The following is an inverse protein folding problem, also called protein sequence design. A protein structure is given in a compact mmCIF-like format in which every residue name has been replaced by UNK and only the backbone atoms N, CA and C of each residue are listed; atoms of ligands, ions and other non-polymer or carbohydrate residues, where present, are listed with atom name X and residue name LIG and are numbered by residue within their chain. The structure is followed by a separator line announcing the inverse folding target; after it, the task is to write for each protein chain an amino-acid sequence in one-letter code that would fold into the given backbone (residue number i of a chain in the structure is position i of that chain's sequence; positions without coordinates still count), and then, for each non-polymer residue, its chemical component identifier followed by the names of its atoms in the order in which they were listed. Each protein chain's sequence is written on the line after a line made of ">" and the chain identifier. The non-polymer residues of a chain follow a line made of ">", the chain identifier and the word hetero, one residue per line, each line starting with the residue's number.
data_IF_398888226846
#
_entry.id   IF_398888226846
#
_cell.length_a   1.000
_cell.length_b   1.000
_cell.length_c   1.000
_cell.angle_alpha   90.00
_cell.angle_beta   90.00
_cell.angle_gamma   90.00
#
_symmetry.space_group_name_H-M   'P 1'
#
loop_
_entity.id
_entity.type
_entity.pdbx_description
1 polymer ?
#
# COMPACT_ATOMS: atom_id res chain seq x y z
N UNK A 1 7.37 20.14 -4.52
CA UNK A 1 5.80 19.38 -4.60
C UNK A 1 4.73 20.29 -4.16
N UNK A 2 3.83 20.24 -5.55
CA UNK A 2 2.38 20.90 -5.59
C UNK A 2 1.32 19.62 -4.75
N UNK A 3 1.18 20.00 -3.36
CA UNK A 3 0.28 19.51 -3.16
C UNK A 3 -1.29 18.86 -3.24
N UNK A 4 -1.95 19.91 -3.63
CA UNK A 4 -3.10 19.60 -4.21
C UNK A 4 -3.12 18.90 -5.35
N UNK A 5 -2.81 19.18 -5.89
CA UNK A 5 -2.38 18.27 -7.93
C UNK A 5 -1.99 17.45 -7.67
N UNK A 6 -0.97 16.98 -6.96
CA UNK A 6 -0.29 15.65 -6.54
C UNK A 6 -1.29 14.63 -5.85
N UNK A 7 -2.21 15.44 -4.66
CA UNK A 7 -3.26 14.41 -4.58
C UNK A 7 -4.02 14.25 -5.24
N UNK A 8 -4.86 15.18 -5.92
CA UNK A 8 -5.32 14.77 -7.66
C UNK A 8 -5.04 13.66 -8.67
N UNK A 9 -4.06 13.81 -8.70
CA UNK A 9 -3.15 12.42 -9.67
C UNK A 9 -3.47 11.04 -8.59
N UNK A 10 -3.42 11.10 -7.21
CA UNK A 10 -3.34 10.22 -6.98
C UNK A 10 -4.72 9.14 -6.73
N UNK A 11 -6.30 9.78 -6.98
CA UNK A 11 -7.33 9.62 -6.76
C UNK A 11 -7.87 8.77 -7.71
N UNK A 12 -6.82 7.99 -8.42
CA UNK A 12 -7.22 6.49 -9.13
C UNK A 12 -7.76 5.62 -8.69
N UNK A 13 -8.33 5.18 -8.95
CA UNK A 13 -9.54 3.67 -7.38
C UNK A 13 -8.48 2.14 -7.93
N UNK A 14 -7.39 2.37 -9.07
CA UNK A 14 -6.96 1.26 -9.34
C UNK A 14 -5.06 1.69 -9.39
N UNK A 15 -4.47 2.26 -8.97
CA UNK A 15 -3.66 3.13 -9.06
C UNK A 15 -2.18 2.16 -8.72
N UNK A 16 -1.43 1.68 -9.90
CA UNK A 16 0.25 1.12 -9.65
C UNK A 16 0.72 2.61 -9.69
N UNK A 17 1.20 2.93 -8.63
CA UNK A 17 1.77 4.44 -8.96
C UNK A 17 3.58 4.13 -8.54
N UNK A 18 4.04 4.72 -9.32
CA UNK A 18 5.42 4.49 -8.72
C UNK A 18 5.68 6.94 -8.94
N UNK A 19 6.29 6.93 -8.07
CA UNK A 19 6.98 8.28 -7.65
C UNK A 19 8.51 7.73 -7.51
N UNK A 20 9.26 8.65 -8.78
CA UNK A 20 10.84 8.92 -8.75
C UNK A 20 10.67 10.36 -7.65
N UNK A 21 11.84 10.32 -7.23
CA UNK A 21 12.33 11.57 -6.43
C UNK A 21 13.80 11.53 -6.77
N UNK A 22 14.40 12.90 -7.12
CA UNK A 22 15.87 12.85 -7.37
C UNK A 22 16.33 13.27 -6.03
N UNK A 23 17.21 12.59 -5.42
CA UNK A 23 17.79 12.89 -4.34
C UNK A 23 19.25 13.80 -4.06
N UNK A 24 19.68 13.72 -4.94
CA UNK A 24 20.76 14.60 -5.42
C UNK A 24 21.78 15.10 -6.27
N UNK A 25 22.43 16.26 -6.46
CA UNK A 25 22.43 17.21 -7.14
C UNK A 25 21.46 18.69 -7.90
N UNK A 26 21.93 18.99 -8.87
CA UNK A 26 20.85 19.99 -9.18
C UNK A 26 19.75 20.47 -9.43
N UNK A 27 18.94 18.74 -9.55
CA UNK A 27 17.85 18.71 -9.86
C UNK A 27 17.10 17.73 -8.37
N UNK A 28 18.00 18.16 -7.64
CA UNK A 28 17.17 17.21 -6.23
C UNK A 28 16.24 18.03 -5.55
N UNK A 29 15.33 17.07 -5.37
CA UNK A 29 13.48 17.11 -5.07
C UNK A 29 12.80 17.14 -6.35
N UNK A 30 13.52 17.36 -7.07
CA UNK A 30 12.19 16.82 -8.73
C UNK A 30 11.58 15.93 -8.63
N UNK A 31 10.45 15.58 -9.00
CA UNK A 31 9.87 14.01 -8.53
C UNK A 31 8.74 14.34 -10.16
N UNK A 32 8.83 13.13 -10.56
CA UNK A 32 7.73 12.52 -11.15
C UNK A 32 6.71 11.38 -10.87
N UNK A 33 5.56 11.38 -10.75
CA UNK A 33 4.92 10.38 -10.44
C UNK A 33 4.01 9.49 -11.86
N UNK A 34 3.99 7.89 -11.75
CA UNK A 34 3.69 7.41 -12.75
C UNK A 34 2.53 6.92 -12.50
N UNK A 35 1.23 6.58 -13.16
CA UNK A 35 0.44 5.77 -12.54
C UNK A 35 0.28 4.73 -14.03
N UNK A 36 0.42 3.20 -13.40
CA UNK A 36 0.52 1.80 -14.84
C UNK A 36 1.31 2.41 -15.85
N UNK A 37 2.63 3.21 -15.61
CA UNK A 37 3.63 3.68 -16.33
C UNK A 37 3.73 4.70 -16.98
N UNK A 38 2.49 5.52 -16.87
CA UNK A 38 2.08 6.75 -17.12
C UNK A 38 2.43 7.70 -16.61
N UNK A 39 3.31 8.69 -16.91
CA UNK A 39 3.17 9.95 -16.23
C UNK A 39 1.56 10.50 -15.87
N UNK A 40 1.39 11.27 -15.00
CA UNK A 40 0.95 11.55 -14.65
C UNK A 40 0.74 12.73 -13.25
N UNK A 41 2.17 13.20 -12.76
CA UNK A 41 2.12 14.54 -11.96
C UNK A 41 3.68 14.86 -12.27
N UNK A 42 4.30 15.60 -12.15
CA UNK A 42 3.29 16.70 -12.65
C UNK A 42 2.96 17.51 -14.11
N UNK A 43 2.59 17.78 -14.23
CA UNK A 43 2.10 18.67 -15.95
C UNK A 43 3.54 18.60 -16.70
N UNK A 44 4.44 19.35 -16.00
CA UNK A 44 5.27 19.26 -17.06
C UNK A 44 6.70 18.73 -16.15
N UNK A 45 7.49 17.61 -16.34
CA UNK A 45 8.43 16.62 -15.35
C UNK A 45 9.47 17.60 -15.71
N UNK A 46 10.30 17.26 -14.83
CA UNK A 46 12.16 18.06 -15.28
C UNK A 46 12.18 16.90 -16.54
N UNK A 47 13.44 17.55 -16.89
CA UNK A 47 13.30 16.84 -18.06
C UNK A 47 14.75 15.57 -17.91
N UNK A 48 15.59 15.86 -17.09
CA UNK A 48 16.49 14.91 -16.71
C UNK A 48 15.52 13.85 -16.03
N UNK A 49 14.47 13.85 -15.28
CA UNK A 49 13.29 12.24 -14.89
C UNK A 49 12.71 12.06 -16.32
N UNK A 50 12.20 12.83 -17.01
CA UNK A 50 11.55 12.80 -18.66
C UNK A 50 12.48 11.75 -19.53
N UNK A 51 13.64 11.97 -19.43
CA UNK A 51 15.03 11.31 -20.10
C UNK A 51 15.32 9.93 -19.52
N UNK A 52 14.61 9.71 -18.27
CA UNK A 52 14.94 8.09 -17.59
C UNK A 52 13.01 7.49 -17.62
N UNK A 53 12.52 8.16 -18.19
CA UNK A 53 11.31 7.80 -18.28
C UNK A 53 11.38 6.13 -18.90
N UNK A 54 11.70 5.60 -20.22
CA UNK A 54 11.82 4.15 -20.37
C UNK A 54 12.16 3.33 -19.06
N UNK A 55 13.47 3.52 -18.47
CA UNK A 55 14.31 3.13 -17.23
C UNK A 55 13.47 3.01 -15.97
N UNK A 56 12.43 4.00 -15.87
CA UNK A 56 11.78 4.08 -14.51
C UNK A 56 10.48 2.88 -14.56
N UNK A 57 10.02 2.78 -16.29
CA UNK A 57 8.53 2.01 -16.64
C UNK A 57 9.39 0.07 -16.22
N UNK A 58 10.62 0.19 -16.01
CA UNK A 58 11.08 -0.81 -15.57
C UNK A 58 11.36 -1.29 -14.14
N UNK A 59 11.40 -0.18 -13.61
CA UNK A 59 11.29 -0.53 -12.04
C UNK A 59 9.96 -1.22 -11.04
N UNK A 60 10.64 -2.29 -10.78
CA UNK A 60 9.63 -3.62 -9.69
C UNK A 60 9.53 -3.42 -8.46
N UNK A 61 11.04 -3.23 -7.80
CA UNK A 61 10.84 -2.38 -6.55
C UNK A 61 11.08 -0.92 -5.82
N UNK A 62 10.79 -0.66 -4.90
CA UNK A 62 10.85 0.44 -4.20
C UNK A 62 12.25 -0.10 -3.69
N UNK A 63 12.98 1.46 -3.48
CA UNK A 63 13.83 1.64 -3.29
C UNK A 63 15.25 2.85 -3.92
N UNK A 64 16.50 2.82 -3.21
CA UNK A 64 17.35 4.55 -4.20
C UNK A 64 17.68 3.44 -5.14
N UNK A 65 18.16 3.93 -6.67
CA UNK A 65 18.06 3.07 -7.64
C UNK A 65 19.03 4.82 -8.25
N UNK A 66 19.89 4.08 -9.28
CA UNK A 66 20.86 4.89 -10.15
C UNK A 66 20.80 5.23 -11.74
N UNK A 67 19.78 6.00 -12.02
CA UNK A 67 19.44 6.02 -13.64
C UNK A 67 20.83 7.25 -14.31
N UNK A 68 21.66 6.51 -15.17
CA UNK A 68 22.69 7.65 -15.36
C UNK A 68 23.86 7.96 -14.35
N UNK A 69 23.59 9.39 -14.31
CA UNK A 69 24.07 9.95 -12.98
C UNK A 69 22.59 10.61 -12.08
N UNK A 70 21.78 9.95 -12.02
CA UNK A 70 20.96 10.03 -10.99
C UNK A 70 20.62 9.57 -10.32
N UNK A 71 20.77 9.94 -8.97
CA UNK A 71 20.30 9.25 -7.84
C UNK A 71 18.93 8.89 -7.79
N UNK A 72 17.85 8.54 -7.14
CA UNK A 72 16.10 8.39 -7.50
C UNK A 72 15.88 7.63 -6.67
N UNK A 73 15.01 8.38 -5.73
CA UNK A 73 14.35 6.97 -4.93
C UNK A 73 13.04 7.05 -5.87
N UNK A 74 13.16 5.65 -6.43
CA UNK A 74 11.86 5.31 -6.92
C UNK A 74 10.93 4.29 -5.94
N UNK A 75 9.72 4.50 -5.86
CA UNK A 75 8.64 4.49 -4.58
C UNK A 75 7.34 3.74 -5.09
N UNK A 76 7.62 2.30 -4.96
CA UNK A 76 6.41 1.91 -6.11
C UNK A 76 5.28 1.66 -4.81
N UNK A 77 4.07 2.50 -5.02
CA UNK A 77 2.94 1.90 -4.03
C UNK A 77 1.20 1.71 -4.92
N UNK A 78 0.68 1.24 -4.15
CA UNK A 78 -0.77 1.19 -4.48
C UNK A 78 -1.93 2.12 -4.27
N UNK A 79 -2.84 1.79 -4.61
CA UNK A 79 -4.04 2.45 -3.93
C UNK A 79 -4.02 1.73 -2.57
N UNK A 80 -4.92 2.54 -2.08
CA UNK A 80 -5.33 1.87 -0.28
C UNK A 80 -5.29 0.34 -0.48
N UNK A 81 -5.13 -0.71 0.45
CA UNK A 81 -5.33 -2.00 0.10
C UNK A 81 -6.91 -1.78 0.48
N UNK A 82 -7.67 -2.95 -0.24
CA UNK A 82 -8.83 -3.63 -0.06
C UNK A 82 -8.85 -4.63 -0.38
N UNK A 83 -9.77 -5.17 1.00
CA UNK A 83 -10.42 -6.46 0.97
C UNK A 83 -11.67 -6.95 0.29
N UNK A 84 -11.92 -7.94 -0.36
CA UNK A 84 -13.44 -8.07 -0.99
C UNK A 84 -13.49 -9.72 -0.70
N UNK A 85 -14.27 -9.38 0.00
CA UNK A 85 -15.15 -10.88 0.76
C UNK A 85 -16.32 -11.35 -0.11
N UNK A 86 -15.99 -12.70 -0.73
CA UNK A 86 -17.37 -13.39 -1.63
C UNK A 86 -17.87 -14.49 -0.62
N UNK A 87 -19.12 -14.36 -0.03
CA UNK A 87 -20.13 -14.71 0.81
C UNK A 87 -19.66 -14.86 2.70
N UNK A 88 -21.07 -14.59 2.54
CA UNK A 88 -21.79 -14.15 4.33
C UNK A 88 -21.73 -15.50 5.11
N UNK A 89 -21.17 -16.74 5.22
CA UNK A 89 -21.32 -17.45 6.03
C UNK A 89 -20.53 -16.96 7.10
N UNK A 90 -19.78 -17.88 8.28
CA UNK A 90 -19.74 -17.87 9.69
C UNK A 90 -18.10 -17.38 9.45
N UNK A 91 -17.36 -17.89 8.23
CA UNK A 91 -15.70 -17.57 8.00
C UNK A 91 -15.98 -16.19 7.70
N UNK A 92 -16.93 -15.65 6.46
CA UNK A 92 -16.51 -14.60 5.88
C UNK A 92 -16.62 -13.44 7.09
N UNK A 93 -17.95 -13.64 7.77
CA UNK A 93 -18.07 -12.73 9.16
C UNK A 93 -17.02 -12.73 9.64
N UNK A 94 -16.08 -13.76 10.39
CA UNK A 94 -15.19 -13.27 10.90
C UNK A 94 -13.99 -12.92 10.16
N UNK A 95 -13.82 -13.52 8.86
CA UNK A 95 -12.87 -12.81 8.01
C UNK A 95 -12.81 -11.45 8.22
N UNK A 96 -13.91 -10.83 8.16
CA UNK A 96 -14.70 -9.10 8.17
C UNK A 96 -14.36 -8.63 9.23
N UNK A 97 -14.73 -9.18 10.56
CA UNK A 97 -14.23 -8.95 11.39
C UNK A 97 -13.08 -8.86 11.95
N UNK A 98 -12.02 -9.51 12.00
CA UNK A 98 -10.56 -9.55 12.23
C UNK A 98 -10.12 -8.60 10.81
N UNK A 99 -10.65 -8.23 9.66
CA UNK A 99 -10.05 -7.22 8.71
C UNK A 99 -9.87 -5.78 9.20
N UNK A 100 -11.77 -5.77 9.66
CA UNK A 100 -11.37 -4.17 10.16
C UNK A 100 -10.70 -4.15 11.64
N UNK A 101 -10.33 -5.06 12.53
CA UNK A 101 -9.34 -4.50 13.77
C UNK A 101 -8.10 -4.42 12.99
N UNK A 102 -7.57 -4.68 11.87
CA UNK A 102 -6.06 -4.75 10.86
C UNK A 102 -6.27 -3.71 10.30
N UNK A 103 -7.67 -2.47 10.24
CA UNK A 103 -7.66 -1.65 9.98
C UNK A 103 -8.07 -1.44 8.53
N UNK A 104 -8.23 -2.92 7.48
CA UNK A 104 -8.51 -2.98 6.36
C UNK A 104 -9.74 -2.66 5.99
N UNK A 105 -10.13 -1.80 5.11
CA UNK A 105 -11.45 -1.54 3.83
C UNK A 105 -11.95 -2.64 3.51
N UNK A 106 -13.08 -2.99 3.72
CA UNK A 106 -13.54 -4.55 3.70
C UNK A 106 -14.90 -4.06 2.56
N UNK A 107 -14.69 -4.49 1.50
CA UNK A 107 -16.02 -4.89 0.30
C UNK A 107 -16.74 -5.89 0.62
N UNK A 108 -17.73 -6.87 0.96
CA UNK A 108 -18.54 -7.59 0.78
C UNK A 108 -19.27 -8.07 0.21
N UNK A 109 -19.60 -9.02 -1.02
CA UNK A 109 -20.01 -9.86 -1.55
C UNK A 109 -21.32 -10.52 -0.86
N UNK A 110 -22.80 -10.77 -1.00
CA UNK A 110 -23.33 -12.52 -0.76
C UNK A 110 -24.92 -11.83 -1.52
N UNK A 111 -25.33 -13.10 -2.05
CA UNK A 111 -26.22 -13.26 -2.52
C UNK A 111 -27.99 -13.71 -2.06
N UNK A 112 -27.85 -13.61 -1.30
CA UNK A 112 -28.62 -14.04 0.33
C UNK A 112 -28.95 -12.72 0.83
N UNK A 113 -30.19 -11.92 1.18
CA UNK A 113 -30.08 -10.89 2.13
C UNK A 113 -29.85 -10.95 3.50
N UNK A 114 -30.39 -12.14 4.20
CA UNK A 114 -29.42 -12.40 5.47
C UNK A 114 -28.73 -12.51 5.65
N UNK A 115 -27.56 -13.72 5.16
CA UNK A 115 -26.28 -13.49 5.30
C UNK A 115 -25.65 -12.06 5.03
N UNK A 116 -25.65 -11.05 3.66
CA UNK A 116 -25.48 -10.04 3.58
C UNK A 116 -25.51 -9.16 5.18
N UNK A 117 -27.22 -8.96 5.45
CA UNK A 117 -26.83 -8.43 7.16
C UNK A 117 -25.69 -8.78 7.87
N UNK A 118 -25.67 -9.94 7.94
CA UNK A 118 -24.35 -10.68 8.57
C UNK A 118 -23.03 -10.13 8.64
N UNK A 119 -22.48 -9.69 7.60
CA UNK A 119 -21.53 -8.75 6.92
C UNK A 119 -21.46 -7.80 7.18
N UNK A 120 -22.41 -6.98 7.11
CA UNK A 120 -22.81 -5.42 7.16
C UNK A 120 -22.68 -5.31 9.14
N UNK A 121 -23.28 -5.97 9.54
CA UNK A 121 -22.82 -6.46 11.18
C UNK A 121 -21.87 -6.48 11.37
N UNK A 122 -20.61 -7.26 10.90
CA UNK A 122 -19.42 -7.64 10.75
C UNK A 122 -18.56 -6.12 10.61
N UNK A 123 -19.05 -5.54 9.66
CA UNK A 123 -18.73 -4.16 9.58
C UNK A 123 -18.20 -3.94 8.29
N UNK A 124 -18.50 -4.60 7.40
CA UNK A 124 -17.81 -4.53 5.68
C UNK A 124 -18.56 -3.47 5.30
N UNK A 125 -18.01 -2.70 4.62
CA UNK A 125 -18.94 -1.43 3.62
C UNK A 125 -18.09 -1.08 2.37
N UNK A 126 -18.97 -1.03 1.65
CA UNK A 126 -19.97 -1.73 1.47
C UNK A 126 -20.02 -3.11 1.08
N UNK A 127 -21.49 -3.72 1.23
CA UNK A 127 -22.12 -4.51 1.36
C UNK A 127 -22.62 -4.48 0.26
N UNK A 128 -22.77 -5.48 -1.02
CA UNK A 128 -23.12 -5.61 -2.18
C UNK A 128 -24.08 -6.66 -2.08
N UNK A 129 -25.91 -6.73 -2.24
CA UNK A 129 -26.84 -8.30 -1.90
C UNK A 129 -27.26 -7.91 -3.03
N UNK A 130 -26.33 -9.05 -3.83
CA UNK A 130 -26.29 -8.90 -5.48
C UNK A 130 -25.98 -10.68 -5.77
N UNK A 131 -26.51 -11.23 -6.79
CA UNK A 131 -25.59 -12.59 -7.94
C UNK A 131 -24.12 -11.92 -7.76
N UNK A 132 -23.44 -13.03 -7.33
CA UNK A 132 -21.78 -12.96 -7.58
C UNK A 132 -21.20 -12.21 -8.76
N UNK A 133 -21.83 -12.74 -9.90
CA UNK A 133 -21.53 -11.98 -11.26
C UNK A 133 -21.59 -10.31 -11.20
N UNK A 134 -22.63 -10.21 -10.58
CA UNK A 134 -23.06 -8.96 -10.98
C UNK A 134 -22.28 -7.60 -10.21
N UNK A 135 -22.49 -8.35 -8.71
CA UNK A 135 -21.51 -7.96 -7.60
C UNK A 135 -20.40 -7.74 -7.99
N UNK A 136 -19.61 -8.67 -8.56
CA UNK A 136 -17.92 -8.71 -9.05
C UNK A 136 -17.66 -7.67 -10.15
N UNK A 137 -18.85 -7.65 -11.13
CA UNK A 137 -18.68 -6.46 -12.03
C UNK A 137 -18.65 -5.18 -12.00
N UNK A 138 -19.63 -5.11 -10.49
CA UNK A 138 -19.00 -3.36 -9.96
C UNK A 138 -17.93 -3.47 -9.15
N UNK A 139 -16.77 -4.14 -8.84
CA UNK A 139 -15.86 -3.84 -7.62
C UNK A 139 -14.34 -4.14 -9.26
N UNK A 140 -13.82 -2.92 -8.90
CA UNK A 140 -12.45 -2.96 -9.34
C UNK A 140 -11.66 -3.78 -9.10
N UNK A 141 -10.69 -4.34 -9.81
CA UNK A 141 -9.54 -5.16 -9.35
C UNK A 141 -7.95 -3.97 -9.13
N UNK A 142 -7.18 -4.15 -8.76
CA UNK A 142 -5.92 -3.39 -8.30
C UNK A 142 -5.06 -3.98 -7.63
N UNK A 143 -3.96 -3.97 -7.69
CA UNK A 143 -2.53 -4.15 -7.05
C UNK A 143 -2.24 -4.26 -5.41
N UNK A 144 -3.37 -3.98 -4.91
CA UNK A 144 -4.04 -3.86 -3.90
C UNK A 144 -5.12 -4.34 -3.15
N UNK A 145 -5.66 -4.83 -4.49
CA UNK A 145 -7.46 -6.13 -4.06
C UNK A 145 -6.24 -7.24 -3.70
N UNK A 146 -7.37 -7.49 -2.31
CA UNK A 146 -7.11 -8.96 -2.09
C UNK A 146 -8.32 -9.18 -2.15
N UNK A 147 -8.40 -10.62 -3.16
CA UNK A 147 -10.11 -11.36 -3.04
C UNK A 147 -10.02 -12.59 -1.92
N UNK A 148 -11.11 -13.05 -1.21
CA UNK A 148 -11.76 -14.31 -0.46
C UNK A 148 -12.39 -14.85 -0.92
N UNK A 149 -12.71 -15.71 -1.21
CA UNK A 149 -14.25 -16.88 -1.98
C UNK A 149 -14.08 -17.87 -0.86
N UNK A 150 -15.33 -17.17 -0.03
CA UNK A 150 -15.87 -18.39 1.11
C UNK A 150 -17.01 -18.98 0.77
N UNK A 151 -17.66 -19.02 -0.69
CA UNK A 151 -18.47 -19.26 -0.65
C UNK A 151 -19.38 -20.21 0.13
N UNK A 152 -20.61 -20.61 -0.37
CA UNK A 152 -21.73 -21.89 0.01
C UNK A 152 -21.97 -23.37 -0.92
N UNK A 153 -20.88 -22.55 -2.11
CA UNK A 153 -21.42 -23.69 -3.27
C UNK A 153 -20.38 -23.89 -3.96
N UNK A 154 -20.04 -24.84 -4.47
CA UNK A 154 -18.47 -24.86 -5.84
C UNK A 154 -18.99 -23.99 -7.06
N UNK A 155 -20.46 -24.03 -7.07
CA UNK A 155 -21.08 -23.15 -8.49
C UNK A 155 -20.75 -21.98 -8.59
N UNK A 156 -20.59 -21.06 -7.47
CA UNK A 156 -20.60 -19.75 -6.49
C UNK A 156 -18.71 -19.85 -6.90
N UNK A 157 -18.08 -20.80 -5.85
CA UNK A 157 -16.42 -20.35 -6.10
C UNK A 157 -16.52 -20.46 -7.50
N UNK A 158 -16.89 -21.26 -8.91
CA UNK A 158 -15.95 -21.34 -9.58
C UNK A 158 -16.90 -19.69 -11.21
N UNK A 159 -17.75 -19.81 -10.36
CA UNK A 159 -18.41 -18.35 -10.96
C UNK A 159 -17.58 -16.98 -10.18
N UNK A 160 -17.27 -16.99 -9.05
CA UNK A 160 -16.63 -15.49 -8.27
C UNK A 160 -15.47 -15.70 -8.99
N UNK A 161 -14.60 -17.02 -9.13
CA UNK A 161 -13.54 -17.37 -9.25
C UNK A 161 -12.90 -16.55 -11.44
N UNK A 162 -14.08 -17.29 -12.08
CA UNK A 162 -13.81 -16.76 -13.34
C UNK A 162 -13.87 -14.88 -13.10
N UNK A 163 -14.46 -14.24 -12.54
CA UNK A 163 -14.68 -12.88 -12.82
C UNK A 163 -13.45 -12.14 -11.82
N UNK A 164 -13.19 -12.64 -11.16
CA UNK A 164 -11.98 -12.16 -10.05
C UNK A 164 -10.49 -12.65 -11.06
N UNK A 165 -10.47 -13.83 -11.53
CA UNK A 165 -9.20 -13.80 -12.64
C UNK A 165 -8.77 -13.00 -13.50
N UNK A 166 -9.66 -12.43 -14.50
CA UNK A 166 -9.88 -11.66 -15.63
C UNK A 166 -9.01 -10.20 -14.37
N UNK A 167 -9.24 -9.24 -13.23
CA UNK A 167 -8.82 -8.28 -12.95
C UNK A 167 -7.65 -8.44 -11.88
N UNK A 168 -6.56 -7.37 -12.24
CA UNK A 168 -5.67 -7.63 -11.52
C UNK A 168 -6.03 -7.54 -9.80
N UNK A 169 -5.01 -8.66 -9.14
CA UNK A 169 -5.55 -8.44 -7.83
C UNK A 169 -3.73 -9.11 -7.15
N UNK A 170 -3.87 -8.52 -6.26
CA UNK A 170 -2.87 -8.68 -4.94
C UNK A 170 -2.65 -10.28 -4.36
N UNK A 171 -3.94 -10.77 -4.26
CA UNK A 171 -4.21 -11.85 -3.92
C UNK A 171 -5.74 -12.40 -4.23
N UNK A 172 -5.51 -13.50 -4.53
CA UNK A 172 -6.89 -14.37 -4.49
C UNK A 172 -6.33 -15.51 -3.94
N UNK A 173 -7.76 -15.95 -2.89
CA UNK A 173 -7.50 -17.30 -2.25
C UNK A 173 -9.63 -17.63 -2.14
N UNK A 174 -9.17 -19.26 -1.99
CA UNK A 174 -11.07 -20.08 -2.08
C UNK A 174 -10.86 -20.80 -1.27
N UNK A 175 -11.43 -20.86 -0.39
CA UNK A 175 -12.02 -21.89 0.95
C UNK A 175 -12.43 -23.34 0.07
N UNK A 176 -11.61 -24.13 0.76
CA UNK A 176 -11.98 -25.48 0.05
C UNK A 176 -11.08 -26.71 0.98
N UNK A 177 -11.00 -28.12 0.38
CA UNK A 177 -10.42 -29.16 0.19
C UNK A 177 -8.94 -29.22 -0.99
N UNK A 178 -8.24 -29.70 -0.43
CA UNK A 178 -7.10 -29.66 -1.74
C UNK A 178 -8.07 -30.65 -2.99
N UNK A 179 -8.72 -31.18 -2.75
CA UNK A 179 -9.74 -32.19 -3.63
C UNK A 179 -10.26 -31.38 -4.58
N UNK A 180 -11.14 -30.14 -3.78
CA UNK A 180 -12.27 -28.90 -4.83
C UNK A 180 -11.53 -28.24 -4.69
N UNK A 181 -10.14 -27.97 -4.39
CA UNK A 181 -9.11 -26.78 -5.27
C UNK A 181 -8.63 -27.32 -6.61
N UNK A 182 -8.09 -28.43 -6.69
CA UNK A 182 -7.46 -29.25 -8.06
C UNK A 182 -8.88 -29.33 -9.17
N UNK A 183 -10.03 -29.85 -8.59
CA UNK A 183 -10.77 -29.96 -9.21
C UNK A 183 -11.69 -27.85 -10.15
N UNK A 184 -11.55 -27.31 -9.05
CA UNK A 184 -11.69 -25.61 -9.42
C UNK A 184 -10.81 -25.13 -10.17
N UNK A 185 -9.28 -25.46 -9.99
CA UNK A 185 -8.26 -25.08 -11.38
C UNK A 185 -8.48 -25.51 -12.35
N UNK A 186 -8.66 -27.05 -12.75
CA UNK A 186 -9.06 -27.42 -13.91
C UNK A 186 -10.13 -26.84 -14.66
N UNK A 187 -11.62 -26.90 -13.71
CA UNK A 187 -12.39 -26.15 -14.64
C UNK A 187 -12.45 -25.08 -15.05
N UNK A 188 -11.51 -24.07 -14.41
CA UNK A 188 -11.28 -22.40 -14.77
C UNK A 188 -10.15 -22.70 -16.08
N UNK A 189 -9.26 -23.24 -16.18
CA UNK A 189 -8.55 -23.88 -16.97
C UNK A 189 -9.17 -23.98 -18.56
N UNK A 190 -9.75 -25.26 -18.33
CA UNK A 190 -10.91 -25.56 -19.84
C UNK A 190 -11.97 -24.17 -19.73
N UNK A 191 -12.28 -23.22 -18.65
CA UNK A 191 -12.80 -22.13 -19.14
C UNK A 191 -12.34 -21.27 -20.00
N UNK A 192 -10.97 -21.28 -20.07
CA UNK A 192 -9.64 -20.58 -20.89
C UNK A 192 -9.15 -19.87 -20.14
N UNK A 193 -9.10 -19.34 -18.95
CA UNK A 193 -8.75 -18.99 -18.28
C UNK A 193 -7.18 -18.99 -18.07
N UNK A 194 -6.21 -17.34 -18.29
CA UNK A 194 -4.78 -17.76 -17.94
C UNK A 194 -4.39 -18.90 -17.01
N UNK A 195 -3.30 -20.05 -17.09
CA UNK A 195 -3.19 -21.08 -16.46
C UNK A 195 -2.05 -20.64 -15.16
N UNK A 196 -1.44 -19.25 -15.92
CA UNK A 196 0.07 -18.52 -14.92
C UNK A 196 -0.92 -17.77 -13.84
N UNK A 197 -2.08 -17.39 -14.09
CA UNK A 197 -3.02 -16.74 -13.00
C UNK A 197 -4.00 -17.51 -11.93
N UNK A 198 -4.10 -18.98 -12.85
CA UNK A 198 -5.04 -20.35 -11.77
C UNK A 198 -3.75 -20.73 -11.05
N UNK A 199 -2.86 -20.58 -11.47
CA UNK A 199 -1.76 -21.16 -10.45
C UNK A 199 -1.47 -20.71 -9.36
N UNK A 200 -1.61 -19.26 -9.30
CA UNK A 200 -1.24 -18.26 -8.69
C UNK A 200 -2.06 -18.07 -7.54
N UNK A 201 -3.38 -19.14 -7.94
CA UNK A 201 -4.63 -19.12 -6.09
C UNK A 201 -4.55 -19.92 -5.35
N UNK A 202 -4.71 -19.23 -4.52
CA UNK A 202 -4.59 -19.69 -3.28
C UNK A 202 -5.57 -20.57 -2.46
N UNK A 203 -5.49 -22.02 -3.09
CA UNK A 203 -6.62 -23.06 -2.42
C UNK A 203 -5.78 -23.93 -2.09
N UNK A 204 -6.09 -24.70 -1.00
CA UNK A 204 -6.90 -24.30 0.12
C UNK A 204 -6.31 -23.08 0.68
N UNK A 205 -7.56 -22.35 0.86
CA UNK A 205 -7.05 -20.44 1.01
C UNK A 205 -6.69 -20.49 2.85
N UNK A 206 -5.28 -19.65 3.34
CA UNK A 206 -4.76 -19.14 4.43
C UNK A 206 -3.75 -20.19 4.85
N UNK A 207 -2.88 -19.71 6.05
CA UNK A 207 -1.82 -20.52 5.98
C UNK A 207 -2.25 -22.08 7.13
N UNK A 208 -1.39 -23.25 6.67
CA UNK A 208 -1.95 -24.37 7.51
C UNK A 208 -1.01 -24.33 8.93
N UNK A 209 -2.01 -23.58 10.01
CA UNK A 209 -2.35 -23.82 10.96
C UNK A 209 -3.05 -24.66 12.03
N UNK A 210 -3.71 -25.30 11.49
CA UNK A 210 -4.08 -26.46 11.82
C UNK A 210 -5.75 -26.25 12.63
N UNK A 211 -5.76 -24.41 11.68
CA UNK A 211 -7.51 -24.40 11.97
C UNK A 211 -8.32 -24.89 12.02
N UNK A 212 -9.52 -24.97 12.80
CA UNK A 212 -10.53 -25.44 13.11
C UNK A 212 -11.78 -24.61 13.29
N UNK A 213 -12.09 -24.18 13.93
CA UNK A 213 -13.36 -22.83 13.76
C UNK A 213 -13.06 -21.76 12.74
N UNK A 214 -14.37 -20.83 12.77
CA UNK A 214 -14.46 -19.84 11.45
C UNK A 214 -13.41 -18.74 12.24
N UNK A 215 -13.21 -18.16 13.04
CA UNK A 215 -11.82 -17.57 13.38
C UNK A 215 -11.20 -17.56 13.43
N UNK A 216 -10.62 -19.18 13.75
CA UNK A 216 -9.04 -19.83 13.32
C UNK A 216 -8.50 -19.68 11.99
N UNK A 217 -10.08 -20.31 11.14
CA UNK A 217 -10.14 -20.14 9.52
C UNK A 217 -9.48 -18.45 9.12
N UNK A 218 -10.50 -17.35 9.91
CA UNK A 218 -10.23 -16.33 9.34
C UNK A 218 -9.20 -15.55 9.62
N UNK A 219 -8.63 -16.14 10.50
CA UNK A 219 -6.66 -15.87 11.16
C UNK A 219 -5.94 -16.25 10.12
N UNK A 220 -5.67 -17.36 9.79
CA UNK A 220 -5.20 -18.36 8.98
C UNK A 220 -5.21 -17.53 7.49
N UNK A 221 -6.34 -17.09 7.05
CA UNK A 221 -6.82 -16.22 5.85
C UNK A 221 -5.86 -14.37 6.00
N UNK A 222 -5.94 -14.27 7.13
CA UNK A 222 -5.12 -13.06 7.00
C UNK A 222 -4.20 -12.94 7.40
N UNK A 223 -3.80 -13.69 8.15
CA UNK A 223 -2.50 -13.96 8.29
C UNK A 223 -1.50 -14.71 6.80
N UNK A 224 -1.92 -15.12 5.78
CA UNK A 224 -1.58 -15.54 4.39
C UNK A 224 -1.65 -13.75 3.90
N UNK A 225 -2.70 -13.49 3.85
CA UNK A 225 -2.38 -12.00 3.34
C UNK A 225 -2.03 -11.35 3.90
N UNK A 226 -1.31 -11.38 4.98
CA UNK A 226 -0.32 -10.07 5.45
C UNK A 226 1.09 -10.82 4.91
N UNK A 227 1.00 -12.13 4.83
CA UNK A 227 2.47 -12.79 4.44
C UNK A 227 2.80 -12.15 2.87
N UNK A 228 1.52 -12.26 1.86
CA UNK A 228 1.51 -11.98 0.77
C UNK A 228 1.43 -10.19 0.74
N UNK A 229 1.05 -9.42 1.31
CA UNK A 229 1.20 -7.98 1.35
C UNK A 229 2.88 -7.75 1.82
N UNK A 230 3.08 -8.26 3.05
CA UNK A 230 5.02 -7.95 3.71
C UNK A 230 5.62 -8.34 2.15
N UNK A 231 5.64 -9.41 1.62
CA UNK A 231 6.72 -10.33 0.38
C UNK A 231 6.89 -8.97 -0.80
N UNK A 232 5.71 -8.25 -0.65
CA UNK A 232 5.72 -7.13 -2.08
C UNK A 232 6.67 -6.32 -1.89
N UNK A 233 7.30 -5.37 -2.58
CA UNK A 233 8.28 -4.52 -2.31
C UNK A 233 7.54 -3.26 -2.96
N UNK A 234 6.17 -3.23 -2.23
CA UNK A 234 5.36 -1.67 -2.39
C UNK A 234 5.77 -0.97 -0.90
N UNK A 235 6.00 0.36 -1.14
CA UNK A 235 5.39 0.82 0.30
C UNK A 235 4.18 1.25 0.84
N UNK A 236 4.19 1.88 1.67
CA UNK A 236 2.77 1.93 2.00
C UNK A 236 1.92 3.16 1.65
N UNK A 237 3.15 4.16 0.61
CA UNK A 237 2.84 5.46 -0.19
C UNK A 237 2.41 6.69 0.95
N UNK A 238 1.69 7.12 0.63
CA UNK A 238 0.67 8.03 0.98
C UNK A 238 -0.07 7.83 2.20
N UNK A 239 -0.03 7.87 3.40
CA UNK A 239 -0.70 7.71 4.62
C UNK A 239 -2.37 8.57 4.36
N UNK A 240 -3.11 8.20 4.83
CA UNK A 240 -4.40 8.61 4.31
C UNK A 240 -4.28 10.75 5.07
N UNK A 241 -3.48 10.34 6.50
CA UNK A 241 -3.79 11.79 7.12
C UNK A 241 -2.86 12.73 6.52
N UNK A 242 -1.69 12.32 5.91
CA UNK A 242 -0.53 13.41 5.19
C UNK A 242 -1.85 13.92 4.22
N UNK A 243 -2.25 12.91 2.92
CA UNK A 243 -2.60 13.49 1.97
C UNK A 243 -4.26 14.42 2.69
N UNK A 244 -4.76 14.35 3.35
CA UNK A 244 -5.35 15.39 3.93
C UNK A 244 -4.93 16.70 4.69
N UNK A 245 -3.88 16.03 5.16
CA UNK A 245 -2.67 17.79 5.49
C UNK A 245 -2.00 18.16 4.65
N UNK A 246 -2.13 17.52 3.55
CA UNK A 246 -1.57 18.41 1.77
C UNK A 246 -2.76 18.97 1.43
N UNK A 247 -4.48 18.61 1.74
CA UNK A 247 -4.96 19.21 0.55
C UNK A 247 -5.73 20.42 1.33
N UNK A 248 -5.05 20.73 2.98
CA UNK A 248 -5.55 21.66 4.05
C UNK A 248 -4.20 22.19 4.21
N UNK A 249 -3.35 22.13 3.49
CA UNK A 249 -2.13 23.11 3.31
C UNK A 249 -2.44 24.41 3.27
N UNK A 250 -1.76 25.23 4.27
CA UNK A 250 -1.94 26.84 3.90
C UNK A 250 -0.49 27.47 4.72
N UNK A 251 0.49 26.76 5.09
CA UNK A 251 1.85 27.65 5.19
C UNK A 251 2.90 26.32 4.85
N UNK A 252 3.55 26.48 4.49
CA UNK A 252 4.88 25.95 4.26
C UNK A 252 4.73 24.86 5.26
N UNK A 253 5.14 23.49 4.47
CA UNK A 253 5.60 22.04 6.00
C UNK A 253 6.23 21.95 5.00
N UNK A 254 7.17 20.38 6.03
CA UNK A 254 8.33 19.54 5.26
C UNK A 254 8.17 18.19 5.64
N UNK A 255 8.17 17.78 3.97
CA UNK A 255 7.71 15.86 4.34
C UNK A 255 8.94 15.59 4.19
N UNK A 256 9.07 14.55 5.41
CA UNK A 256 10.39 13.45 5.56
C UNK A 256 9.76 12.22 4.93
N UNK A 257 10.48 11.36 4.36
CA UNK A 257 10.52 10.26 3.50
C UNK A 257 12.01 9.44 4.06
N UNK A 258 11.56 8.15 4.96
CA UNK A 258 13.06 6.94 4.98
C UNK A 258 12.82 6.36 3.15
N UNK A 259 14.35 6.67 3.12
CA UNK A 259 14.77 6.25 1.31
C UNK A 259 15.20 5.19 1.50
N UNK A 260 16.12 5.16 2.83
CA UNK A 260 16.87 3.75 3.01
C UNK A 260 17.34 3.26 4.30
N UNK A 261 17.23 1.89 4.89
CA UNK A 261 17.82 1.85 6.35
C UNK A 261 18.70 0.56 6.60
N UNK A 262 19.66 0.47 7.30
CA UNK A 262 20.79 -0.44 8.20
C UNK A 262 20.14 -1.01 9.18
N UNK A 263 20.17 -2.73 9.51
CA UNK A 263 19.95 -3.01 10.72
C UNK A 263 18.48 -2.41 11.09
N UNK A 264 18.05 -2.63 12.56
CA UNK A 264 16.70 -2.65 13.45
C UNK A 264 16.51 -0.92 13.19
N UNK A 265 15.50 -1.02 12.29
CA UNK A 265 14.67 0.62 12.53
C UNK A 265 13.35 -0.27 12.41
N UNK A 266 12.95 0.99 13.34
CA UNK A 266 11.04 1.00 14.06
C UNK A 266 10.04 1.01 12.63
N UNK A 267 10.76 1.44 11.43
CA UNK A 267 9.33 1.88 10.38
C UNK A 267 10.18 1.43 9.32
N UNK A 268 9.96 1.00 8.09
CA UNK A 268 10.02 0.93 6.43
C UNK A 268 10.27 1.79 5.66
N UNK A 269 11.49 1.03 4.73
CA UNK A 269 11.65 2.60 3.47
C UNK A 269 10.13 2.10 3.45
N UNK A 270 9.83 3.55 2.51
CA UNK A 270 8.82 4.71 2.47
C UNK A 270 7.81 5.23 3.32
N UNK A 271 7.78 5.35 4.96
CA UNK A 271 7.45 5.57 5.52
C UNK A 271 7.91 6.98 5.92
N UNK A 272 6.40 8.06 6.11
CA UNK A 272 6.29 9.49 5.87
C UNK A 272 5.92 9.94 6.97
N UNK A 273 6.52 11.07 7.39
CA UNK A 273 6.37 12.33 8.44
C UNK A 273 6.15 13.39 7.76
N UNK A 274 5.06 14.43 7.95
CA UNK A 274 5.27 16.09 7.42
C UNK A 274 4.98 16.56 8.97
N UNK A 275 5.85 17.43 8.84
CA UNK A 275 6.42 18.49 9.85
C UNK A 275 5.41 19.51 9.25
N UNK A 276 4.80 20.23 10.35
CA UNK A 276 3.66 21.55 10.42
C UNK A 276 4.74 22.56 11.02
N UNK A 277 4.28 24.13 10.51
CA UNK A 277 5.00 24.90 11.43
C UNK A 277 4.11 24.98 12.82
N UNK A 278 5.39 24.87 13.71
CA UNK A 278 5.60 24.81 15.27
C UNK A 278 5.00 23.25 15.47
N UNK A 279 6.31 22.97 14.79
CA UNK A 279 7.00 21.17 15.39
C UNK A 279 5.74 19.96 15.28
N UNK A 280 4.73 20.69 14.82
CA UNK A 280 2.93 20.00 14.83
C UNK A 280 3.65 18.87 13.88
N UNK A 281 3.15 17.06 13.79
CA UNK A 281 3.78 16.31 12.58
C UNK A 281 2.34 15.04 12.15
N UNK A 282 2.02 15.01 11.45
CA UNK A 282 1.44 14.20 10.49
C UNK A 282 2.24 12.69 9.98
N UNK A 283 1.60 11.71 10.67
CA UNK A 283 2.70 10.16 10.41
C UNK A 283 3.95 10.03 11.12
N UNK A 284 4.28 9.06 10.77
CA UNK A 284 5.68 8.70 11.90
C UNK A 284 6.27 8.11 10.79
N UNK A 285 7.88 8.18 11.21
CA UNK A 285 9.18 7.41 10.90
C UNK A 285 10.09 6.58 11.80
N UNK A 286 8.93 6.16 12.45
CA UNK A 286 9.61 5.08 14.11
C UNK A 286 9.57 6.23 15.34
N UNK A 287 9.31 7.14 15.46
CA UNK A 287 9.19 7.30 17.23
C UNK A 287 10.55 7.79 17.44
N UNK A 288 10.79 8.37 18.88
CA UNK A 288 11.47 8.95 19.80
C UNK A 288 12.52 9.71 19.00
N UNK A 289 14.27 9.55 19.24
CA UNK A 289 14.71 10.23 19.01
C UNK A 289 15.22 10.69 17.26
N UNK A 290 14.81 9.78 16.31
CA UNK A 290 14.80 10.43 15.31
C UNK A 290 13.64 11.07 14.61
N UNK A 291 12.51 10.88 15.29
CA UNK A 291 11.36 12.22 14.62
C UNK A 291 11.88 13.54 15.27
N UNK A 292 12.65 13.70 16.58
CA UNK A 292 13.21 14.89 17.13
C UNK A 292 13.96 15.60 16.16
N UNK A 293 15.26 14.73 15.91
CA UNK A 293 15.81 15.09 14.40
C UNK A 293 15.49 15.31 13.33
N UNK A 294 14.55 15.10 13.12
CA UNK A 294 13.67 15.15 11.58
C UNK A 294 13.09 16.50 11.82
N UNK A 295 12.37 16.61 13.13
CA UNK A 295 11.61 18.00 14.00
C UNK A 295 12.85 19.51 13.30
N UNK A 296 13.75 19.19 14.25
CA UNK A 296 14.68 19.94 14.26
C UNK A 296 15.33 20.30 12.96
N UNK A 297 15.20 19.10 12.07
CA UNK A 297 16.09 19.74 11.00
C UNK A 297 15.00 20.06 9.58
N UNK A 298 13.49 19.74 10.10
CA UNK A 298 12.38 20.73 9.18
C UNK A 298 12.34 22.04 9.76
N UNK A 299 12.74 22.21 11.01
CA UNK A 299 12.32 23.81 11.51
C UNK A 299 13.55 24.62 11.16
N UNK A 300 14.52 24.15 11.06
CA UNK A 300 15.49 24.69 9.68
C UNK A 300 15.20 25.08 8.59
N UNK A 301 15.05 23.97 8.02
CA UNK A 301 14.42 24.20 6.39
C UNK A 301 12.76 25.60 6.70
N UNK A 302 12.38 25.38 7.18
CA UNK A 302 11.08 26.47 7.36
C UNK A 302 11.53 27.55 7.66
N UNK A 303 12.47 27.66 8.53
CA UNK A 303 13.09 29.14 8.57
C UNK A 303 13.62 29.25 7.59
N UNK A 304 13.78 28.98 6.49
CA UNK A 304 15.04 29.42 5.33
C UNK A 304 16.44 29.41 5.47
N UNK A 305 16.52 28.64 6.88
CA UNK A 305 17.96 28.21 6.92
C UNK A 305 18.82 27.11 6.81
N UNK A 306 18.46 26.48 5.63
CA UNK A 306 18.54 25.28 5.05
C UNK A 306 17.99 24.85 3.96
N UNK A 307 18.79 24.32 2.96
CA UNK A 307 18.12 24.15 1.46
C UNK A 307 16.42 23.13 1.76
N UNK A 308 15.78 23.80 0.37
CA UNK A 308 14.63 23.66 0.41
C UNK A 308 14.08 21.92 -0.13
N UNK A 309 15.34 21.20 -0.04
CA UNK A 309 15.48 19.94 -0.28
C UNK A 309 17.09 19.08 0.25
N UNK A 310 17.22 18.27 0.80
CA UNK A 310 18.08 17.68 1.56
C UNK A 310 17.45 16.00 1.82
N UNK A 311 18.82 15.05 1.74
CA UNK A 311 18.84 14.02 2.42
C UNK A 311 20.05 13.80 3.71
N UNK A 312 19.90 13.23 4.74
CA UNK A 312 20.15 13.04 5.91
C UNK A 312 20.34 11.72 6.40
N UNK A 313 21.71 11.69 6.35
CA UNK A 313 21.80 10.34 7.13
C UNK A 313 21.37 10.78 8.86
N UNK A 314 20.55 9.20 9.75
CA UNK A 314 20.20 9.52 10.97
C UNK A 314 20.43 8.03 11.51
N UNK A 315 21.55 8.01 12.58
CA UNK A 315 22.04 6.84 12.83
C UNK A 315 21.20 6.76 14.55
N UNK A 316 21.15 5.84 14.70
CA UNK A 316 20.60 5.61 16.66
C UNK A 316 21.64 5.39 17.39
N UNK A 317 23.19 5.87 16.99
CA UNK A 317 24.64 5.69 17.87
C UNK A 317 24.19 6.87 18.45
N UNK A 318 24.22 6.89 20.18
CA UNK A 318 24.07 8.03 20.64
C UNK A 318 25.45 8.59 20.60
N UNK A 319 25.79 9.41 20.34
CA UNK A 319 26.78 10.41 20.90
C UNK A 319 26.94 11.23 21.43
N UNK A 320 26.97 11.50 23.17
CA UNK A 320 26.39 11.99 23.49
C UNK A 320 25.63 11.64 25.04
N UNK A 321 24.55 13.00 25.48
CA UNK A 321 23.74 12.41 26.28
C UNK A 321 23.01 11.32 26.14
N UNK A 322 22.35 11.52 24.74
CA UNK A 322 21.59 10.06 24.23
C UNK A 322 21.57 8.55 24.38
N UNK A 323 22.78 8.06 24.76
CA UNK A 323 23.80 7.63 24.39
C UNK A 323 22.40 6.18 25.26
N UNK A 324 22.14 6.35 26.20
CA UNK A 324 20.61 5.25 27.13
C UNK A 324 19.18 5.58 25.93
N UNK A 325 19.08 6.03 25.34
CA UNK A 325 18.43 6.11 24.33
C UNK A 325 18.05 5.11 23.13
N UNK A 326 19.48 4.57 22.82
CA UNK A 326 19.90 3.95 21.38
C UNK A 326 19.98 2.45 21.34
N UNK A 327 18.80 1.47 21.52
CA UNK A 327 19.05 0.12 21.94
C UNK A 327 18.91 -0.50 20.84
N UNK A 328 18.56 0.35 19.56
CA UNK A 328 18.78 -0.76 18.49
C UNK A 328 19.18 -0.73 17.45
N UNK A 329 20.77 0.44 17.39
CA UNK A 329 22.24 0.02 16.35
C UNK A 329 21.42 0.30 14.75
N UNK A 330 20.76 0.64 14.16
CA UNK A 330 19.94 1.02 13.27
C UNK A 330 20.36 2.13 12.70
N UNK A 331 20.64 2.67 11.37
CA UNK A 331 20.32 3.94 10.66
C UNK A 331 19.40 3.90 9.80
N UNK A 332 19.11 4.75 9.21
CA UNK A 332 18.48 5.28 8.15
C UNK A 332 18.82 6.73 7.31
N UNK A 333 18.40 6.56 6.05
CA UNK A 333 18.65 8.12 5.17
C UNK A 333 16.85 8.43 4.79
N UNK A 334 17.02 9.47 5.43
CA UNK A 334 15.65 10.39 4.95
C UNK A 334 16.02 11.19 4.20
N UNK A 335 14.99 12.02 3.11
CA UNK A 335 15.20 12.77 2.24
C UNK A 335 14.31 13.59 2.92
N UNK A 336 14.64 15.07 2.68
CA UNK A 336 13.90 16.24 3.65
C UNK A 336 13.15 16.68 2.67
N UNK A 337 12.22 17.40 2.15
CA UNK A 337 11.62 18.13 1.34
C UNK A 337 10.58 19.12 2.00
N UNK A 338 11.11 20.55 1.39
CA UNK A 338 9.73 22.04 2.07
C UNK A 338 8.81 21.29 0.59
N UNK A 339 7.63 21.55 1.10
CA UNK A 339 5.94 21.57 0.18
C UNK A 339 5.91 22.59 0.50
N UNK A 340 5.56 24.02 -0.59
CA UNK A 340 4.81 24.73 -0.58
C UNK A 340 3.71 24.80 -0.86
N UNK A 341 2.18 25.56 0.11
CA UNK A 341 1.27 25.63 -0.53
C UNK A 341 0.69 26.03 -1.75
N UNK A 342 0.06 25.68 -2.52
CA UNK A 342 -0.71 25.93 -3.95
C UNK A 342 -1.20 27.12 -3.20
N UNK A 343 -1.68 28.39 -4.33
CA UNK A 343 -2.49 29.26 -4.19
C UNK A 343 -3.94 28.74 -5.00
#
# INVERSE_FOLDING_TARGET
>A
MEPRTFCDALNREAGDYLLATVLEGSAQGAQLLLCGGVPVWPERPAACLEAQLPALQQVTASGVQTFGALRVFAERFGAAPRLVVCGGGHVGASVVRLAKLLGLPVCALEDRPEFAGQLRQAGADPVLCLPFEEGLAAVSGGVECYFVVVTRAHSCDVQCLTAILQKPAAYVGMMGSRGRAALVRRQLTEAGLDPARVEQLHAPIGLAIGAKTAEEIALSILAQIVQVKSARSLTEGFPPAILEAFRALQTPAVLATIVSRHGSTPREVGSKMLVLPEGRAVGSVGGGIMEYRIQQLAGKMLAGAAAPAQLADLTTDGTGDDAAIAACGGSMQVFLQRIEPEE
#
